data_IF_848822094087
#
_entry.id   IF_848822094087
#
_cell.length_a   1.000
_cell.length_b   1.000
_cell.length_c   1.000
_cell.angle_alpha   90.00
_cell.angle_beta   90.00
_cell.angle_gamma   90.00
#
_symmetry.space_group_name_H-M   'P 1'
#
loop_
_entity.id
_entity.type
_entity.pdbx_description
1 polymer ?
#
# COMPACT_ATOMS: atom_id res chain seq x y z
N UNK A 1 -30.24 -2.23 23.10
CA UNK A 1 -28.91 -1.07 21.67
C UNK A 1 -28.65 -0.31 21.41
N UNK A 2 -27.52 -0.21 21.91
CA UNK A 2 -26.76 1.12 21.60
C UNK A 2 -27.00 2.05 20.35
N UNK A 3 -27.16 2.85 19.35
CA UNK A 3 -27.09 3.52 17.79
C UNK A 3 -25.65 3.45 17.50
N UNK A 4 -25.59 3.07 16.49
CA UNK A 4 -24.21 3.21 16.03
C UNK A 4 -23.59 4.43 15.88
N UNK A 5 -22.39 4.54 16.29
CA UNK A 5 -22.04 5.70 16.70
C UNK A 5 -21.39 6.51 15.07
N UNK A 6 -21.99 7.89 14.59
CA UNK A 6 -22.09 8.29 13.59
C UNK A 6 -20.93 9.69 13.84
N UNK A 7 -19.56 9.27 12.81
CA UNK A 7 -19.08 10.51 12.40
C UNK A 7 -19.42 11.46 12.00
N UNK A 8 -18.60 12.94 12.72
CA UNK A 8 -19.09 14.19 11.91
C UNK A 8 -18.28 14.03 10.62
N UNK A 9 -19.07 15.08 9.49
CA UNK A 9 -18.31 14.93 8.49
C UNK A 9 -17.28 15.50 8.60
N UNK A 10 -17.20 16.10 9.17
CA UNK A 10 -15.10 16.95 9.53
C UNK A 10 -14.39 16.11 9.53
N UNK A 11 -14.59 14.53 10.19
CA UNK A 11 -13.74 13.90 10.64
C UNK A 11 -13.31 12.70 10.21
N UNK A 12 -13.20 12.04 8.50
CA UNK A 12 -13.04 11.15 8.32
C UNK A 12 -12.96 11.69 6.94
N UNK A 13 -11.58 12.24 6.19
CA UNK A 13 -11.59 12.96 4.62
C UNK A 13 -10.31 11.80 4.18
N UNK A 14 -10.77 11.41 2.91
CA UNK A 14 -9.82 10.57 2.20
C UNK A 14 -9.67 11.43 0.50
N UNK A 15 -8.75 10.75 0.41
CA UNK A 15 -8.56 10.97 -1.45
C UNK A 15 -8.24 10.19 -2.03
N UNK A 16 -7.96 9.59 -3.64
CA UNK A 16 -7.42 8.93 -4.29
C UNK A 16 -5.93 9.84 -5.17
N UNK A 17 -4.92 9.35 -5.13
CA UNK A 17 -4.09 10.02 -6.11
C UNK A 17 -4.45 9.81 -7.22
N UNK A 18 -4.62 10.20 -8.59
CA UNK A 18 -4.28 9.69 -9.80
C UNK A 18 -3.14 9.14 -10.13
N UNK A 19 -3.93 8.03 -11.08
CA UNK A 19 -2.43 7.22 -11.78
C UNK A 19 -2.44 5.42 -11.65
N UNK A 20 -2.09 4.80 -12.18
CA UNK A 20 -2.21 3.36 -12.66
C UNK A 20 -1.09 2.94 -11.50
N UNK A 21 -1.13 1.84 -10.62
CA UNK A 21 -0.60 0.97 -9.84
C UNK A 21 0.51 0.55 -11.53
N UNK A 22 2.16 -0.09 -11.09
CA UNK A 22 2.64 -0.30 -12.49
C UNK A 22 3.29 -1.62 -11.55
N UNK A 23 3.67 -1.62 -10.41
CA UNK A 23 3.95 -3.34 -9.52
C UNK A 23 3.07 -4.54 -9.84
N UNK A 24 3.08 -5.45 -9.61
CA UNK A 24 2.58 -6.80 -9.36
C UNK A 24 2.27 -7.36 -7.78
N UNK A 25 0.94 -8.08 -8.12
CA UNK A 25 0.92 -8.66 -7.05
C UNK A 25 1.65 -10.27 -7.17
N UNK A 26 2.00 -10.76 -6.31
CA UNK A 26 3.34 -12.10 -5.82
C UNK A 26 2.68 -12.44 -4.48
N UNK A 27 3.61 -12.93 -3.89
CA UNK A 27 3.53 -14.19 -2.53
C UNK A 27 5.19 -13.18 -1.75
N UNK A 28 5.20 -12.90 -0.19
CA UNK A 28 6.22 -12.55 0.07
C UNK A 28 5.45 -14.00 1.83
N UNK A 29 6.62 -14.61 1.47
CA UNK A 29 6.09 -15.82 1.66
C UNK A 29 4.89 -16.73 1.64
N UNK A 30 3.68 -16.64 2.54
CA UNK A 30 2.56 -17.23 2.31
C UNK A 30 1.83 -15.60 2.09
N UNK A 31 1.70 -14.87 2.26
CA UNK A 31 1.19 -13.07 2.22
C UNK A 31 1.29 -13.18 0.96
N UNK A 32 0.15 -12.63 0.33
CA UNK A 32 -0.24 -11.64 -0.42
C UNK A 32 -0.12 -10.27 -0.55
N UNK A 33 1.25 -9.89 -1.64
CA UNK A 33 2.09 -8.66 -1.76
C UNK A 33 1.73 -7.98 -2.61
N UNK A 34 1.82 -6.87 -2.90
CA UNK A 34 2.14 -6.10 -4.04
C UNK A 34 3.68 -5.71 -4.20
N UNK A 35 4.64 -6.16 -5.15
CA UNK A 35 6.04 -6.13 -5.47
C UNK A 35 6.47 -5.13 -6.58
N UNK A 36 7.13 -3.91 -6.31
CA UNK A 36 7.47 -3.02 -7.07
C UNK A 36 9.05 -2.52 -6.86
N UNK A 37 9.88 -2.46 -8.09
CA UNK A 37 11.03 -2.35 -8.45
C UNK A 37 11.93 -3.70 -8.25
N UNK A 38 13.57 -3.67 -8.27
CA UNK A 38 14.04 -4.97 -9.12
C UNK A 38 15.18 -5.07 -8.31
N UNK A 39 15.56 -4.45 -7.08
CA UNK A 39 17.09 -4.57 -6.37
C UNK A 39 16.90 -6.20 -5.61
N UNK A 40 17.70 -6.75 -6.29
CA UNK A 40 18.05 -8.41 -5.29
C UNK A 40 18.60 -8.13 -3.67
N UNK A 41 19.69 -7.40 -4.08
CA UNK A 41 20.12 -7.05 -2.71
C UNK A 41 19.93 -6.45 -1.24
N UNK A 42 18.86 -5.41 -2.07
CA UNK A 42 18.14 -4.68 -1.28
C UNK A 42 16.30 -4.60 -1.06
N UNK A 43 15.65 -4.87 -0.17
CA UNK A 43 14.36 -4.30 -0.01
C UNK A 43 13.64 -3.49 1.51
N UNK A 44 12.71 -2.90 0.86
CA UNK A 44 11.85 -1.89 1.76
C UNK A 44 10.38 -3.00 2.27
N UNK A 45 10.23 -3.18 3.31
CA UNK A 45 8.87 -3.56 3.64
C UNK A 45 7.78 -2.47 3.90
N UNK A 46 7.03 -2.17 3.18
CA UNK A 46 5.67 -1.49 3.76
C UNK A 46 4.83 -1.96 4.34
N UNK A 47 4.39 -1.77 5.61
CA UNK A 47 2.89 -1.98 6.13
C UNK A 47 2.42 -1.03 5.89
N UNK A 48 1.19 -1.67 5.54
CA UNK A 48 -0.04 -0.60 6.01
C UNK A 48 -0.95 -0.42 6.90
N UNK A 49 -1.78 0.45 7.95
CA UNK A 49 -2.70 0.32 8.68
C UNK A 49 -4.24 0.31 7.97
N UNK A 50 -4.80 1.79 7.58
CA UNK A 50 -5.81 1.49 7.48
C UNK A 50 -6.22 1.16 5.98
N UNK A 51 -7.56 1.05 5.17
CA UNK A 51 -7.26 0.65 3.95
C UNK A 51 -6.84 -0.42 3.28
N UNK A 52 -6.33 -0.63 3.22
CA UNK A 52 -5.36 -2.28 2.95
C UNK A 52 -4.41 -2.09 2.08
N UNK A 53 -3.08 -3.06 1.73
CA UNK A 53 -2.27 -2.99 0.56
C UNK A 53 -3.09 -2.85 -0.89
N UNK A 54 -4.29 -3.35 -1.16
CA UNK A 54 -5.04 -3.34 -2.25
C UNK A 54 -5.48 -1.79 -2.54
N UNK A 55 -5.49 -0.49 -1.56
CA UNK A 55 -5.68 0.78 -1.89
C UNK A 55 -5.09 1.58 -2.80
N UNK A 56 -5.25 2.14 -3.76
CA UNK A 56 -4.52 2.55 -5.02
C UNK A 56 -3.27 3.96 -4.31
N UNK A 57 -3.83 4.35 -3.64
CA UNK A 57 -2.25 5.27 -3.20
C UNK A 57 -1.62 4.30 -2.31
N UNK A 58 -1.50 3.52 -1.78
CA UNK A 58 -0.69 2.82 -0.83
C UNK A 58 0.55 1.92 -2.14
N UNK A 59 -0.07 1.31 -3.22
CA UNK A 59 0.59 1.13 -4.32
C UNK A 59 1.28 2.25 -5.11
N UNK A 60 0.91 3.02 -5.56
CA UNK A 60 0.81 3.88 -6.04
C UNK A 60 2.28 4.91 -4.96
N UNK A 61 2.01 4.74 -3.95
CA UNK A 61 3.42 5.13 -2.93
C UNK A 61 4.59 4.39 -3.10
N UNK A 62 4.22 2.69 -3.40
CA UNK A 62 5.26 1.72 -3.39
C UNK A 62 6.27 2.02 -4.39
N UNK A 63 5.54 2.20 -5.70
CA UNK A 63 5.87 2.61 -7.44
C UNK A 63 6.58 3.82 -6.83
N UNK A 64 5.97 4.65 -6.43
CA UNK A 64 6.98 6.06 -6.51
C UNK A 64 8.49 5.80 -5.45
N UNK A 65 8.19 5.34 -4.77
CA UNK A 65 9.71 4.96 -4.19
C UNK A 65 10.56 3.96 -4.55
N UNK A 66 10.24 3.23 -5.53
CA UNK A 66 11.33 2.09 -6.03
C UNK A 66 11.47 3.21 -6.97
N UNK A 67 11.44 3.89 -7.63
CA UNK A 67 11.79 4.92 -8.78
C UNK A 67 12.63 5.34 -8.23
N UNK A 68 12.89 6.06 -6.78
CA UNK A 68 13.69 7.08 -6.21
C UNK A 68 14.68 6.39 -5.40
N UNK A 69 14.69 4.82 -4.83
CA UNK A 69 15.60 4.11 -4.43
C UNK A 69 15.92 2.76 -5.41
N UNK A 70 17.03 2.68 -5.07
CA UNK A 70 16.96 1.08 -5.66
C UNK A 70 17.11 0.44 -4.49
N UNK A 71 16.04 -0.14 -4.26
CA UNK A 71 15.54 -1.45 -3.22
C UNK A 71 14.34 -1.65 -4.34
N UNK A 72 13.88 -3.20 -3.61
CA UNK A 72 12.82 -4.11 -4.08
C UNK A 72 11.63 -3.63 -2.58
N UNK A 73 10.73 -3.05 -2.97
CA UNK A 73 9.29 -2.69 -2.05
C UNK A 73 8.07 -3.84 -2.10
N UNK A 74 8.36 -4.34 -1.00
CA UNK A 74 6.92 -5.29 -0.67
C UNK A 74 6.00 -4.62 0.14
N UNK A 75 4.32 -4.59 -0.13
CA UNK A 75 3.59 -4.18 0.49
C UNK A 75 2.57 -5.70 0.72
N UNK A 76 2.90 -6.48 1.88
CA UNK A 76 2.16 -7.26 2.19
C UNK A 76 0.64 -7.29 3.02
N UNK A 77 0.16 -8.24 2.90
CA UNK A 77 -1.54 -8.43 3.50
C UNK A 77 -0.96 -8.74 5.15
N UNK A 78 -1.78 -8.36 6.22
CA UNK A 78 -1.69 -8.45 7.28
C UNK A 78 -2.74 -9.68 7.67
#
# INVERSE_FOLDING_TARGET
MAPPKQWDTCCFKSFTWDGTPTGQESTLANNPAYVTGSNPNAAVLYIHDALGWKFSNARLLADHFAKEVPSSFHLPFH
#
